data_IF_794953103779
#
_entry.id   IF_794953103779
#
_cell.length_a   1.000
_cell.length_b   1.000
_cell.length_c   1.000
_cell.angle_alpha   90.00
_cell.angle_beta   90.00
_cell.angle_gamma   90.00
#
_symmetry.space_group_name_H-M   'P 1'
#
loop_
_entity.id
_entity.type
_entity.pdbx_description
1 polymer ?
#
# COMPACT_ATOMS: atom_id res chain seq x y z
N UNK A 1 -10.45 4.21 -26.97
CA UNK A 1 -9.27 3.49 -25.58
C UNK A 1 -9.51 3.37 -24.23
N UNK A 2 -10.16 2.80 -23.55
CA UNK A 2 -10.97 2.43 -21.70
C UNK A 2 -9.54 2.49 -21.25
N UNK A 3 -8.83 4.18 -20.86
CA UNK A 3 -8.67 4.54 -19.78
C UNK A 3 -8.43 3.94 -18.48
N UNK A 4 -7.43 2.80 -18.71
CA UNK A 4 -7.37 1.74 -17.06
C UNK A 4 -6.31 2.43 -16.25
N UNK A 5 -6.68 2.69 -14.64
CA UNK A 5 -5.85 3.68 -14.07
C UNK A 5 -5.35 2.31 -13.03
N UNK A 6 -4.18 2.36 -12.93
CA UNK A 6 -3.67 1.19 -11.95
C UNK A 6 -3.95 1.02 -10.56
N UNK A 7 -4.37 0.05 -9.85
CA UNK A 7 -4.16 0.30 -8.09
C UNK A 7 -3.05 -0.16 -8.24
N UNK A 8 -1.52 0.76 -7.09
CA UNK A 8 -0.29 0.33 -7.11
C UNK A 8 -0.16 -0.81 -5.70
N UNK A 9 0.39 -1.36 -5.79
CA UNK A 9 0.86 -2.36 -4.36
C UNK A 9 1.89 -2.05 -4.35
N UNK A 10 2.43 -1.53 -3.04
CA UNK A 10 3.89 -1.78 -2.68
C UNK A 10 3.94 -3.16 -1.24
N UNK A 11 4.92 -4.07 -1.50
CA UNK A 11 4.94 -4.63 -0.80
C UNK A 11 6.36 -5.75 -1.26
N UNK A 12 7.07 -5.54 0.10
CA UNK A 12 8.92 -6.01 -0.49
C UNK A 12 8.11 -7.55 -0.65
N UNK A 13 7.19 -8.16 0.33
CA UNK A 13 7.02 -9.91 -0.30
C UNK A 13 5.91 -10.16 -1.24
N UNK A 14 5.35 -8.82 -2.07
CA UNK A 14 4.47 -9.19 -3.79
C UNK A 14 4.96 -10.59 -4.21
N UNK A 15 6.59 -11.14 -4.31
CA UNK A 15 7.00 -11.90 -4.43
C UNK A 15 7.14 -13.29 -3.43
N UNK A 16 7.00 -12.94 -2.44
CA UNK A 16 7.46 -13.91 -1.31
C UNK A 16 6.51 -15.39 -1.74
N UNK A 17 7.03 -15.96 -0.82
CA UNK A 17 5.44 -17.32 -0.64
C UNK A 17 5.80 -17.14 0.74
N UNK A 18 5.53 -16.31 1.74
CA UNK A 18 5.56 -16.17 3.13
C UNK A 18 3.87 -15.92 3.11
N UNK A 19 3.55 -15.70 4.36
CA UNK A 19 1.92 -15.45 4.78
C UNK A 19 1.54 -13.28 4.07
N UNK A 20 2.25 -12.82 4.10
CA UNK A 20 2.36 -11.15 3.51
C UNK A 20 2.11 -11.47 2.34
N UNK A 21 3.11 -12.19 1.65
CA UNK A 21 2.72 -12.25 0.16
C UNK A 21 2.14 -12.55 -0.47
N UNK A 22 1.35 -14.24 0.37
CA UNK A 22 0.06 -14.60 -0.06
C UNK A 22 -0.93 -13.67 0.18
N UNK A 23 -1.15 -13.01 1.07
CA UNK A 23 -2.57 -11.90 1.86
C UNK A 23 -2.44 -10.96 0.45
N UNK A 24 -1.59 -10.74 0.29
CA UNK A 24 -1.48 -9.03 -0.64
C UNK A 24 -1.56 -9.85 -2.10
N UNK A 25 -0.96 -10.54 -2.49
CA UNK A 25 -1.41 -10.96 -3.97
C UNK A 25 -2.95 -11.71 -3.92
N UNK A 26 -3.59 -12.45 -3.22
CA UNK A 26 -4.85 -12.37 -2.96
C UNK A 26 -5.84 -11.40 -2.98
N UNK A 27 -5.47 -10.06 -2.61
CA UNK A 27 -5.95 -8.46 -2.64
C UNK A 27 -5.80 -8.64 -3.86
N UNK A 28 -4.41 -8.36 -4.78
CA UNK A 28 -4.47 -7.81 -6.01
C UNK A 28 -5.50 -9.11 -7.13
N UNK A 29 -5.32 -10.11 -6.98
CA UNK A 29 -6.24 -11.21 -7.59
C UNK A 29 -7.57 -10.79 -7.56
N UNK A 30 -8.39 -10.32 -6.23
CA UNK A 30 -9.58 -9.88 -5.97
C UNK A 30 -10.17 -8.67 -6.85
N UNK A 31 -9.09 -7.60 -6.23
CA UNK A 31 -9.17 -6.29 -7.54
C UNK A 31 -8.85 -6.84 -8.94
N UNK A 32 -8.09 -7.54 -9.13
CA UNK A 32 -8.27 -7.48 -10.40
C UNK A 32 -9.66 -8.22 -11.14
N UNK A 33 -10.13 -9.52 -10.36
CA UNK A 33 -11.81 -10.48 -10.67
C UNK A 33 -12.49 -8.96 -10.79
N UNK A 34 -12.71 -7.75 -10.05
CA UNK A 34 -13.40 -7.04 -10.11
C UNK A 34 -13.44 -5.94 -11.23
N UNK A 35 -12.60 -6.21 -12.00
CA UNK A 35 -12.06 -5.64 -13.15
C UNK A 35 -10.69 -4.51 -13.79
N UNK A 36 -10.49 -4.09 -11.98
CA UNK A 36 -8.94 -3.34 -11.91
C UNK A 36 -7.92 -4.04 -13.02
N UNK A 37 -6.52 -2.91 -13.15
CA UNK A 37 -5.62 -3.14 -13.50
C UNK A 37 -4.53 -3.13 -12.05
N UNK A 38 -3.82 -4.34 -11.47
CA UNK A 38 -3.39 -4.61 -10.98
C UNK A 38 -1.77 -4.13 -10.88
N UNK A 39 -1.27 -3.58 -9.98
CA UNK A 39 0.79 -3.43 -10.55
C UNK A 39 1.32 -3.55 -9.15
N UNK A 40 1.60 -4.55 -8.87
CA UNK A 40 2.42 -4.94 -7.85
C UNK A 40 4.23 -4.37 -7.79
N UNK A 41 4.33 -3.65 -7.34
CA UNK A 41 6.49 -3.32 -6.84
C UNK A 41 6.77 -3.67 -5.37
N UNK A 42 8.04 -4.24 -4.99
CA UNK A 42 8.53 -4.68 -4.26
C UNK A 42 9.40 -3.49 -3.64
N UNK A 43 9.65 -1.92 -4.11
CA UNK A 43 10.20 -0.98 -3.35
C UNK A 43 9.55 0.14 -3.44
N UNK A 44 9.98 1.27 -2.11
CA UNK A 44 9.34 2.55 -2.79
C UNK A 44 10.60 3.06 -3.95
N UNK A 45 11.98 2.49 -3.55
CA UNK A 45 12.62 3.14 -4.58
C UNK A 45 12.67 3.12 -5.98
N UNK A 46 11.62 2.20 -6.20
CA UNK A 46 11.31 2.03 -7.91
C UNK A 46 10.65 2.84 -8.44
N UNK A 47 9.86 3.70 -7.24
CA UNK A 47 8.84 5.08 -7.16
C UNK A 47 9.06 6.06 -8.02
N UNK A 48 10.78 6.50 -8.21
CA UNK A 48 11.27 7.47 -9.65
C UNK A 48 11.33 6.84 -10.72
N UNK A 49 11.03 5.70 -10.93
CA UNK A 49 10.89 5.12 -12.03
C UNK A 49 9.58 5.39 -12.50
N UNK A 50 8.32 5.07 -11.75
CA UNK A 50 7.40 5.19 -11.85
C UNK A 50 6.37 6.71 -11.51
N UNK A 51 7.19 8.16 -11.05
CA UNK A 51 6.79 8.85 -11.26
C UNK A 51 5.97 9.26 -12.43
N UNK A 52 6.63 8.87 -13.66
CA UNK A 52 5.65 8.98 -15.12
C UNK A 52 4.48 8.46 -15.05
N UNK A 53 4.80 7.12 -14.27
CA UNK A 53 2.87 6.26 -14.71
C UNK A 53 2.39 6.73 -13.45
N UNK A 54 2.63 7.21 -12.20
CA UNK A 54 2.00 8.05 -11.26
C UNK A 54 0.74 8.91 -11.61
N UNK A 55 1.11 9.45 -12.55
CA UNK A 55 -0.43 10.31 -13.63
C UNK A 55 -1.11 9.10 -13.93
N UNK A 56 -1.46 8.11 -13.81
CA UNK A 56 -2.21 7.26 -14.04
C UNK A 56 -2.79 5.91 -13.31
N UNK A 57 -2.44 6.11 -11.90
CA UNK A 57 -2.32 5.07 -10.64
C UNK A 57 -3.78 6.20 -10.60
N UNK A 58 -4.79 4.94 -9.73
CA UNK A 58 -6.01 5.33 -9.12
C UNK A 58 -5.76 5.41 -7.80
N UNK A 59 -5.13 4.32 -7.15
CA UNK A 59 -5.17 3.91 -5.79
C UNK A 59 -3.60 3.64 -5.51
N UNK A 60 -3.25 3.98 -4.21
CA UNK A 60 -2.24 2.86 -3.62
C UNK A 60 -2.22 2.40 -2.49
N UNK A 61 -1.67 1.30 -2.35
CA UNK A 61 -2.35 0.12 -1.38
C UNK A 61 -0.21 -0.06 -0.71
N UNK A 62 -0.03 0.10 0.56
CA UNK A 62 1.26 0.14 0.98
C UNK A 62 1.30 -0.88 2.27
N UNK A 63 1.88 -2.14 2.11
CA UNK A 63 2.11 -2.77 2.49
C UNK A 63 2.99 -2.47 3.72
N UNK A 64 2.88 -3.07 5.04
CA UNK A 64 3.75 -2.83 6.55
C UNK A 64 3.54 -3.94 6.83
N UNK A 65 4.61 -4.58 7.42
CA UNK A 65 4.53 -6.00 8.52
C UNK A 65 5.38 -5.35 9.56
N UNK A 66 5.33 -6.70 10.56
CA UNK A 66 6.00 -6.49 11.82
C UNK A 66 7.33 -6.50 12.24
N UNK A 67 7.92 -7.39 11.09
CA UNK A 67 9.27 -6.99 11.05
C UNK A 67 10.33 -5.92 10.48
N UNK A 68 9.62 -4.74 10.17
CA UNK A 68 9.50 -3.75 9.83
C UNK A 68 9.46 -2.31 10.75
N UNK A 69 8.48 -2.55 11.62
CA UNK A 69 8.28 -1.81 12.84
C UNK A 69 7.75 -2.16 13.92
N UNK A 70 8.05 -3.60 14.70
CA UNK A 70 8.10 -4.19 16.00
C UNK A 70 9.41 -5.43 16.19
N UNK A 71 10.12 -6.07 15.05
CA UNK A 71 10.74 -7.10 15.28
C UNK A 71 12.37 -6.59 14.77
N UNK A 72 12.40 -5.29 14.00
CA UNK A 72 13.39 -4.70 13.95
C UNK A 72 13.86 -3.60 14.88
N UNK A 73 15.26 -3.61 14.35
CA UNK A 73 15.61 -2.22 15.89
C UNK A 73 14.94 -0.91 15.19
N UNK A 74 15.11 -0.04 16.55
CA UNK A 74 14.58 1.04 16.97
C UNK A 74 14.93 2.00 15.23
N UNK A 75 16.39 2.18 14.84
CA UNK A 75 17.02 2.57 13.24
C UNK A 75 16.29 2.48 12.28
N UNK A 76 15.65 0.76 12.23
CA UNK A 76 14.73 0.30 10.90
C UNK A 76 13.43 0.63 11.04
N UNK A 77 12.98 0.71 12.13
CA UNK A 77 11.76 1.36 12.56
C UNK A 77 11.33 2.83 12.11
N UNK A 78 12.54 3.57 12.30
CA UNK A 78 12.79 4.92 11.64
C UNK A 78 12.87 4.91 10.83
N UNK A 79 13.31 4.37 9.70
CA UNK A 79 13.84 4.27 8.36
C UNK A 79 12.72 3.91 7.49
N UNK A 80 12.29 2.83 8.10
CA UNK A 80 10.28 2.73 7.60
C UNK A 80 9.46 3.89 7.57
N UNK A 81 9.11 4.73 8.57
CA UNK A 81 8.68 5.72 8.79
C UNK A 81 9.14 6.77 8.09
N UNK A 82 10.45 6.84 7.78
CA UNK A 82 10.93 8.34 6.98
C UNK A 82 10.75 7.90 5.78
N UNK A 83 10.76 6.44 4.95
CA UNK A 83 10.38 6.38 3.80
C UNK A 83 8.82 6.24 3.36
N UNK A 84 8.01 6.01 4.10
CA UNK A 84 7.00 5.65 4.43
C UNK A 84 6.48 7.42 4.05
N UNK A 85 6.83 8.49 4.99
CA UNK A 85 6.48 9.78 5.41
C UNK A 85 6.96 10.53 3.61
N UNK A 86 8.31 10.59 3.44
CA UNK A 86 8.83 10.98 2.24
C UNK A 86 7.64 10.04 0.83
N UNK A 87 7.24 9.51 1.27
CA UNK A 87 6.29 8.59 0.04
C UNK A 87 5.10 9.39 -0.04
N UNK A 88 4.57 9.37 0.99
CA UNK A 88 3.55 9.96 0.71
C UNK A 88 3.42 11.47 0.84
N UNK A 89 4.07 12.51 1.21
CA UNK A 89 4.45 13.57 0.96
C UNK A 89 4.62 13.87 -0.57
N UNK A 90 5.46 13.13 -1.37
CA UNK A 90 6.01 12.78 -2.40
C UNK A 90 4.14 12.39 -3.19
N UNK A 91 3.44 11.91 -2.93
CA UNK A 91 2.10 11.21 -3.85
C UNK A 91 1.14 12.92 -3.47
N UNK A 92 0.99 13.22 -2.74
CA UNK A 92 0.05 14.09 -1.95
C UNK A 92 0.83 15.70 -2.99
N UNK A 93 1.79 16.17 -2.89
CA UNK A 93 2.88 16.83 -3.86
C UNK A 93 2.31 16.95 -4.73
N UNK A 94 1.88 15.68 -5.92
CA UNK A 94 1.67 15.87 -7.09
C UNK A 94 -0.33 15.35 -7.52
N UNK A 95 -0.82 14.81 -6.43
CA UNK A 95 -2.02 14.77 -6.22
C UNK A 95 -2.72 14.02 -4.96
N UNK A 96 -2.95 15.50 -4.48
CA UNK A 96 -3.97 15.65 -2.81
C UNK A 96 -4.81 14.22 -2.57
N UNK A 97 -5.74 13.86 -3.73
CA UNK A 97 -6.87 13.15 -3.94
C UNK A 97 -6.60 11.86 -3.95
N UNK A 98 -5.25 12.07 -4.10
CA UNK A 98 -5.52 9.92 -4.60
C UNK A 98 -5.47 8.92 -3.73
N UNK A 99 -6.18 8.19 -3.71
CA UNK A 99 -6.64 7.06 -2.31
C UNK A 99 -4.92 6.97 -1.85
N UNK A 100 -5.01 6.26 -0.77
CA UNK A 100 -3.66 5.67 0.04
C UNK A 100 -4.06 4.86 0.89
N UNK A 101 -3.69 3.42 0.50
CA UNK A 101 -4.87 2.44 2.06
C UNK A 101 -2.61 2.17 2.33
N UNK A 102 -3.17 1.73 3.36
CA UNK A 102 -2.07 0.98 4.33
C UNK A 102 -2.54 -0.22 4.67
N UNK A 103 -1.60 -2.07 4.42
CA UNK A 103 -1.88 -2.98 4.20
C UNK A 103 -0.91 -3.82 5.57
N UNK A 104 -1.48 -4.06 6.95
CA UNK A 104 -0.45 -4.64 7.54
C UNK A 104 -1.03 -5.25 8.98
N UNK A 105 -0.91 -5.30 9.59
CA UNK A 105 -1.49 -5.92 11.10
C UNK A 105 -1.81 -4.70 11.71
N UNK A 106 -2.78 -5.08 12.77
CA UNK A 106 -3.25 -3.95 14.25
C UNK A 106 -2.45 -3.80 14.96
N UNK A 107 -1.17 -4.36 14.73
CA UNK A 107 0.19 -3.98 15.94
C UNK A 107 0.75 -3.59 15.50
N UNK A 108 1.02 -3.41 13.99
CA UNK A 108 2.18 -2.08 13.26
C UNK A 108 1.05 -0.84 12.68
N UNK A 109 -0.12 -0.99 12.66
CA UNK A 109 -0.69 0.45 12.87
C UNK A 109 -0.31 1.67 14.11
N UNK A 110 0.08 0.72 15.17
CA UNK A 110 0.28 1.49 16.42
C UNK A 110 1.34 2.09 16.15
N UNK A 111 2.72 2.36 15.80
CA UNK A 111 3.64 2.54 15.62
C UNK A 111 4.18 3.44 14.10
N UNK A 112 3.18 3.75 13.39
CA UNK A 112 2.81 4.77 13.00
C UNK A 112 1.95 6.08 13.65
N UNK A 113 2.66 7.33 13.02
CA UNK A 113 2.73 8.54 14.08
C UNK A 113 1.33 8.84 13.38
N UNK A 114 0.79 10.09 13.65
CA UNK A 114 -0.75 10.73 13.65
C UNK A 114 -0.74 11.45 12.51
N UNK A 115 0.53 12.19 11.94
CA UNK A 115 0.56 12.69 10.93
C UNK A 115 0.88 12.28 9.85
N UNK A 116 0.73 10.64 9.80
CA UNK A 116 0.98 10.13 8.61
C UNK A 116 -0.29 9.34 8.60
N UNK A 117 -1.03 8.79 9.38
CA UNK A 117 -2.39 8.60 9.39
C UNK A 117 -3.37 9.09 8.99
N UNK A 118 -3.13 10.52 9.06
CA UNK A 118 -4.19 11.43 8.71
C UNK A 118 -4.44 11.89 7.11
N UNK A 119 -3.10 11.53 6.40
CA UNK A 119 -3.12 11.50 4.79
C UNK A 119 -3.67 10.30 4.37
N UNK A 120 -3.84 9.07 5.17
CA UNK A 120 -4.37 7.96 4.43
C UNK A 120 -5.76 8.19 4.56
N UNK A 121 -5.72 7.08 3.22
CA UNK A 121 -7.59 6.92 3.43
C UNK A 121 -8.23 5.82 4.31
N UNK A 122 -7.47 4.93 4.82
CA UNK A 122 -7.91 3.58 5.09
C UNK A 122 -6.59 2.81 5.60
N UNK A 123 -6.93 1.82 7.05
CA UNK A 123 -5.75 0.96 7.02
C UNK A 123 -6.49 -0.21 7.19
N UNK A 124 -6.51 -1.41 5.95
CA UNK A 124 -6.51 -2.65 5.78
C UNK A 124 -6.28 -3.73 6.79
N UNK A 125 -6.78 -4.27 7.52
CA UNK A 125 -6.15 -5.34 8.61
C UNK A 125 -6.05 -6.93 7.63
N UNK A 126 -4.95 -7.28 7.22
CA UNK A 126 -4.26 -8.34 6.67
C UNK A 126 -5.20 -9.85 7.28
N UNK A 127 -5.58 -9.86 8.66
CA UNK A 127 -6.06 -11.02 9.10
C UNK A 127 -7.41 -10.87 9.20
N UNK A 128 -7.89 -9.29 9.57
CA UNK A 128 -9.47 -9.27 9.92
C UNK A 128 -10.23 -9.07 8.67
N UNK A 129 -9.46 -8.66 7.75
CA UNK A 129 -10.37 -8.23 6.54
C UNK A 129 -10.21 -9.22 5.01
N UNK A 130 -11.52 -9.77 4.37
CA UNK A 130 -11.71 -10.94 3.25
C UNK A 130 -10.79 -9.69 2.71
N UNK A 131 -9.95 -10.54 1.02
CA UNK A 131 -9.35 -9.45 0.02
C UNK A 131 -10.86 -9.42 -0.61
N UNK A 132 -11.83 -9.90 -1.13
CA UNK A 132 -12.79 -9.48 -1.65
C UNK A 132 -14.14 -8.89 -1.18
N UNK A 133 -13.62 -8.22 -0.02
CA UNK A 133 -14.38 -7.08 0.90
C UNK A 133 -13.85 -5.54 0.88
N UNK A 134 -12.64 -6.02 0.99
CA UNK A 134 -11.73 -5.00 1.11
C UNK A 134 -11.57 -4.37 -0.71
N UNK A 135 -11.80 -5.63 -1.98
CA UNK A 135 -11.01 -4.56 -3.16
C UNK A 135 -12.51 -4.11 -3.50
N UNK A 136 -13.61 -4.35 -3.17
CA UNK A 136 -15.36 -3.76 -3.21
C UNK A 136 -15.25 -2.52 -3.23
N UNK A 137 -14.38 -2.53 -1.24
CA UNK A 137 -14.73 -1.15 -0.82
C UNK A 137 -13.76 -0.11 -1.37
N UNK A 138 -12.25 -0.68 -1.68
CA UNK A 138 -11.48 0.38 -2.57
C UNK A 138 -12.42 0.65 -4.16
N UNK A 139 -13.08 0.02 -4.51
CA UNK A 139 -13.40 0.53 -5.47
C UNK A 139 -14.93 1.17 -5.88
N UNK A 140 -15.29 1.21 -4.58
CA UNK A 140 -16.71 1.89 -4.19
C UNK A 140 -16.68 3.31 -3.83
N UNK A 141 -15.13 3.77 -3.35
CA UNK A 141 -14.60 5.40 -2.54
C UNK A 141 -13.91 5.95 -3.72
#
# INVERSE_FOLDING_TARGET
MKFRFPIIIIDEDFRSENASGLGIRALAEALETEGMEVLGVTSYGDLTSFAQQQSRASAFLLSIDDEEFGSGSPEDTKFALKSLQAFVEEIRFKNADIPIYLYGETRTSRHIPNNILRELHGFIHMHEDTPEFVARHIIRE
#
